data_IF_562679590642
#
_entry.id   IF_562679590642
#
_cell.length_a   1.000
_cell.length_b   1.000
_cell.length_c   1.000
_cell.angle_alpha   90.00
_cell.angle_beta   90.00
_cell.angle_gamma   90.00
#
_symmetry.space_group_name_H-M   'P 1'
#
loop_
_entity.id
_entity.type
_entity.pdbx_description
1 polymer ?
#
# COMPACT_ATOMS: atom_id res chain seq x y z
N UNK A 1 -20.33 42.42 -0.62
CA UNK A 1 -19.97 41.47 -1.89
C UNK A 1 -18.63 40.96 -0.76
N UNK A 2 -18.35 40.62 -0.10
CA UNK A 2 -16.73 40.61 0.70
C UNK A 2 -16.72 39.11 1.42
N UNK A 3 -17.09 38.32 1.40
CA UNK A 3 -16.67 37.40 1.96
C UNK A 3 -15.59 36.23 0.92
N UNK A 4 -15.07 36.88 -0.29
CA UNK A 4 -14.41 36.22 -1.00
C UNK A 4 -13.18 36.07 -1.13
N UNK A 5 -12.59 36.99 -0.20
CA UNK A 5 -11.26 36.93 0.25
C UNK A 5 -10.48 36.04 1.54
N UNK A 6 -11.03 35.92 2.26
CA UNK A 6 -10.74 35.56 3.72
C UNK A 6 -11.20 33.56 3.13
N UNK A 7 -11.84 33.49 2.00
CA UNK A 7 -12.06 31.89 1.81
C UNK A 7 -10.85 31.35 0.63
N UNK A 8 -10.47 32.67 0.05
CA UNK A 8 -9.25 32.09 -0.92
C UNK A 8 -7.97 32.39 -0.17
N UNK A 9 -7.62 33.08 0.67
CA UNK A 9 -6.31 33.07 1.50
C UNK A 9 -6.47 31.23 1.88
N UNK A 10 -7.77 31.36 2.68
CA UNK A 10 -7.94 29.44 3.26
C UNK A 10 -7.45 28.33 2.38
N UNK A 11 -8.21 28.68 1.18
CA UNK A 11 -7.99 27.75 0.30
C UNK A 11 -6.34 27.78 -0.05
N UNK A 12 -5.81 28.70 -0.40
CA UNK A 12 -4.43 28.74 -0.96
C UNK A 12 -3.42 27.85 0.51
N UNK A 13 -3.40 28.06 1.99
CA UNK A 13 -3.05 27.56 2.86
C UNK A 13 -3.56 26.30 2.47
N UNK A 14 -4.80 25.74 2.39
CA UNK A 14 -5.02 24.08 2.57
C UNK A 14 -4.46 23.18 1.30
N UNK A 15 -4.37 24.20 0.17
CA UNK A 15 -3.49 23.66 -0.94
C UNK A 15 -2.07 23.00 -0.18
N UNK A 16 -1.89 24.35 0.31
CA UNK A 16 0.27 24.50 0.65
C UNK A 16 0.10 23.15 1.15
N UNK A 17 -0.88 22.50 2.54
CA UNK A 17 -0.92 21.90 3.54
C UNK A 17 -1.48 20.44 3.30
N UNK A 18 -1.69 20.33 2.18
CA UNK A 18 -2.18 18.90 1.20
C UNK A 18 -0.67 18.54 0.75
N UNK A 19 -0.35 19.26 -0.53
CA UNK A 19 1.02 19.10 -0.61
C UNK A 19 1.58 18.44 -0.24
N UNK A 20 1.94 19.17 1.63
CA UNK A 20 3.21 18.34 2.15
C UNK A 20 2.63 17.02 2.95
N UNK A 21 1.31 17.04 3.06
CA UNK A 21 1.23 16.11 3.52
C UNK A 21 0.69 14.29 2.75
N UNK A 22 0.46 14.65 1.53
CA UNK A 22 0.30 14.14 -0.08
C UNK A 22 1.78 13.72 0.05
N UNK A 23 2.80 14.69 -0.03
CA UNK A 23 4.35 14.07 -0.06
C UNK A 23 4.48 12.95 1.09
N UNK A 24 4.66 13.25 1.97
CA UNK A 24 4.71 12.43 3.72
C UNK A 24 4.00 10.86 3.25
N UNK A 25 3.07 11.06 2.90
CA UNK A 25 2.35 9.58 2.29
C UNK A 25 3.03 8.88 1.60
N UNK A 26 3.33 9.31 0.36
CA UNK A 26 4.04 9.26 -0.81
C UNK A 26 4.97 8.50 0.09
N UNK A 27 6.12 9.42 0.43
CA UNK A 27 7.45 8.69 1.48
C UNK A 27 6.90 7.50 2.28
N UNK A 28 5.35 7.36 2.74
CA UNK A 28 4.99 5.99 3.71
C UNK A 28 4.82 4.84 2.65
N UNK A 29 4.31 5.30 1.56
CA UNK A 29 4.08 4.44 0.65
C UNK A 29 5.23 3.57 -0.33
N UNK A 30 6.52 4.58 0.22
CA UNK A 30 7.82 3.64 -0.95
C UNK A 30 8.27 3.18 0.60
N UNK A 31 8.25 3.69 1.88
CA UNK A 31 8.58 2.76 2.93
C UNK A 31 7.97 1.78 3.00
N UNK A 32 7.08 1.12 2.78
CA UNK A 32 5.88 0.05 2.76
C UNK A 32 6.24 -0.70 1.66
N UNK A 33 6.72 0.21 0.43
CA UNK A 33 7.15 -0.96 -0.47
C UNK A 33 8.50 -1.19 -0.35
N UNK A 34 9.23 -1.13 0.22
CA UNK A 34 10.74 -1.46 0.61
C UNK A 34 10.56 -2.61 1.29
N UNK A 35 9.65 -1.91 2.56
CA UNK A 35 9.32 -3.36 3.53
C UNK A 35 9.00 -5.14 3.21
N UNK A 36 8.25 -4.48 1.85
CA UNK A 36 7.46 -5.74 1.36
C UNK A 36 8.08 -6.40 0.29
N UNK A 37 9.45 -5.56 0.08
CA UNK A 37 10.48 -6.20 -0.77
C UNK A 37 11.31 -6.94 0.09
N UNK A 38 12.08 -6.51 1.23
CA UNK A 38 12.69 -6.99 2.19
C UNK A 38 11.53 -8.31 3.09
N UNK A 39 10.62 -8.23 3.29
CA UNK A 39 9.95 -9.36 3.71
C UNK A 39 10.10 -9.38 5.21
N UNK A 40 9.46 -8.19 5.70
CA UNK A 40 10.21 -8.02 7.32
C UNK A 40 8.35 -7.53 7.78
N UNK A 41 7.52 -8.74 8.03
CA UNK A 41 6.37 -8.73 7.81
C UNK A 41 5.70 -7.93 9.18
N UNK A 42 6.41 -8.27 10.04
CA UNK A 42 6.33 -7.67 11.44
C UNK A 42 6.73 -6.06 11.25
N UNK A 43 7.64 -5.30 10.61
CA UNK A 43 7.71 -3.99 10.48
C UNK A 43 6.33 -3.38 9.68
N UNK A 44 5.33 -4.36 8.79
CA UNK A 44 4.42 -3.81 8.12
C UNK A 44 3.49 -3.41 9.12
N UNK A 45 2.90 -3.59 10.00
CA UNK A 45 1.99 -3.50 10.71
C UNK A 45 2.00 -2.18 11.40
N UNK A 46 2.97 -1.25 11.85
CA UNK A 46 2.93 -0.11 12.11
C UNK A 46 2.99 0.90 11.28
N UNK A 47 3.54 0.56 10.10
CA UNK A 47 3.18 1.25 8.51
C UNK A 47 2.24 1.36 7.90
N UNK A 48 0.79 0.34 8.48
CA UNK A 48 -0.57 -0.01 8.26
C UNK A 48 -1.15 1.31 8.78
N UNK A 49 -0.92 1.23 10.16
CA UNK A 49 -1.58 2.04 11.15
C UNK A 49 -1.27 3.18 11.08
N UNK A 50 0.23 3.75 10.55
CA UNK A 50 0.63 5.19 10.53
C UNK A 50 -0.43 5.40 8.73
N UNK A 51 -0.18 4.52 7.60
CA UNK A 51 -1.00 4.83 6.37
C UNK A 51 -2.66 5.67 6.56
N UNK A 52 -3.06 4.69 7.82
CA UNK A 52 -4.94 4.75 8.08
C UNK A 52 -4.78 6.08 8.66
N UNK A 53 -3.80 6.53 9.15
CA UNK A 53 -3.70 7.57 10.12
C UNK A 53 -3.62 8.89 9.44
N UNK A 54 -2.69 8.85 7.95
CA UNK A 54 -2.50 10.11 7.35
C UNK A 54 -3.11 9.84 5.90
N UNK A 55 -3.88 8.75 5.90
CA UNK A 55 -5.06 8.75 4.93
C UNK A 55 -6.29 9.46 5.32
N UNK A 56 -6.62 9.39 6.61
CA UNK A 56 -7.74 10.23 7.01
C UNK A 56 -7.66 11.86 7.11
N UNK A 57 -6.43 12.07 7.42
CA UNK A 57 -5.84 13.53 7.53
C UNK A 57 -6.08 13.84 6.22
N UNK A 58 -5.79 13.24 5.05
CA UNK A 58 -6.22 14.06 3.83
C UNK A 58 -7.33 13.69 3.39
N UNK A 59 -8.52 12.90 3.95
CA UNK A 59 -9.51 12.96 3.86
C UNK A 59 -10.07 14.27 4.37
N UNK A 60 -9.86 14.67 5.51
CA UNK A 60 -10.05 16.00 6.22
C UNK A 60 -10.20 16.53 5.00
N UNK A 61 -8.54 17.27 4.82
CA UNK A 61 -8.16 18.34 4.24
C UNK A 61 -8.79 18.53 2.44
N UNK A 62 -9.30 17.57 2.48
CA UNK A 62 -10.15 17.73 0.71
C UNK A 62 -11.52 17.63 0.85
N UNK A 63 -12.15 17.20 2.44
CA UNK A 63 -13.64 17.62 2.73
C UNK A 63 -13.46 19.23 3.17
N UNK A 64 -12.60 19.91 3.86
CA UNK A 64 -12.02 21.22 4.02
C UNK A 64 -12.25 22.30 2.71
N UNK A 65 -11.29 21.37 2.21
CA UNK A 65 -10.98 22.38 0.63
C UNK A 65 -12.62 22.19 -0.41
N UNK A 66 -13.53 20.93 0.02
CA UNK A 66 -14.87 21.13 -0.99
C UNK A 66 -15.83 22.05 -0.30
N UNK A 67 -15.60 21.94 1.08
CA UNK A 67 -16.26 22.80 1.76
C UNK A 67 -16.22 24.52 1.33
N UNK A 68 -14.87 24.54 1.47
CA UNK A 68 -14.57 26.34 0.62
C UNK A 68 -15.06 26.32 -0.29
N UNK A 69 -14.91 25.53 -1.74
CA UNK A 69 -15.12 26.22 -2.58
C UNK A 69 -16.61 26.14 -2.56
N UNK A 70 -17.55 25.20 -2.00
CA UNK A 70 -18.80 24.98 -1.60
C UNK A 70 -19.38 26.80 -1.29
N UNK A 71 -19.02 26.62 -0.65
CA UNK A 71 -19.08 28.33 0.07
C UNK A 71 -18.87 29.39 -1.03
N UNK A 72 -17.76 29.33 -1.87
CA UNK A 72 -17.80 30.10 -3.23
C UNK A 72 -18.77 29.60 -4.24
N UNK A 73 -19.59 28.81 -4.18
CA UNK A 73 -20.69 28.48 -5.09
C UNK A 73 -19.95 27.90 -6.21
N UNK A 74 -18.78 27.60 -6.21
CA UNK A 74 -17.54 26.56 -6.97
C UNK A 74 -17.82 25.00 -6.76
N UNK A 75 -17.81 24.41 -8.07
CA UNK A 75 -17.48 23.18 -7.87
C UNK A 75 -15.78 22.53 -7.77
N UNK A 76 -15.00 21.59 -7.31
CA UNK A 76 -14.10 21.25 -7.08
C UNK A 76 -13.48 20.65 -8.64
N UNK A 77 -12.55 21.21 -9.18
CA UNK A 77 -12.20 20.95 -10.23
C UNK A 77 -11.02 21.84 -10.33
N UNK A 78 -9.66 20.92 -11.07
CA UNK A 78 -8.37 21.12 -11.46
C UNK A 78 -8.44 22.98 -11.83
N UNK A 79 -9.16 23.35 -12.88
CA UNK A 79 -9.62 24.86 -13.81
C UNK A 79 -10.12 25.77 -12.69
N UNK A 80 -11.27 25.30 -11.88
CA UNK A 80 -11.64 26.10 -10.36
C UNK A 80 -10.40 26.51 -9.46
N UNK A 81 -9.58 25.51 -9.18
CA UNK A 81 -8.41 25.91 -8.29
C UNK A 81 -7.54 26.43 -8.63
N UNK A 82 -7.19 26.22 -10.33
CA UNK A 82 -6.18 27.58 -10.97
C UNK A 82 -6.69 29.07 -10.72
N UNK A 83 -8.03 28.89 -11.31
CA UNK A 83 -8.55 30.52 -11.15
C UNK A 83 -8.48 31.04 -9.52
N UNK A 84 -9.02 30.07 -9.02
CA UNK A 84 -8.75 30.91 -7.92
C UNK A 84 -7.27 31.17 -7.06
N UNK A 85 -6.57 30.49 -7.60
CA UNK A 85 -5.14 30.36 -6.77
C UNK A 85 -3.93 31.12 -8.00
N UNK A 86 -4.72 31.57 -8.75
CA UNK A 86 -4.08 32.32 -10.00
C UNK A 86 -3.11 33.85 -9.52
N UNK A 87 -3.62 34.62 -8.37
CA UNK A 87 -2.46 35.47 -7.42
C UNK A 87 -1.80 34.94 -6.35
N UNK A 88 -1.83 33.89 -6.23
CA UNK A 88 -0.76 32.94 -5.57
C UNK A 88 -0.03 31.93 -6.08
N UNK A 89 1.32 32.43 -7.07
CA UNK A 89 2.21 31.59 -7.43
C UNK A 89 2.33 30.12 -6.75
N UNK A 90 2.61 30.30 -5.16
CA UNK A 90 3.17 29.27 -4.27
C UNK A 90 2.15 28.26 -3.97
N UNK A 91 0.52 28.48 -4.31
CA UNK A 91 -0.53 27.39 -4.08
C UNK A 91 -0.60 26.95 -5.09
N UNK A 92 -0.55 27.83 -6.66
CA UNK A 92 -0.38 27.23 -8.26
C UNK A 92 0.51 25.59 -8.04
N UNK A 93 1.90 26.46 -7.48
CA UNK A 93 2.52 25.18 -7.35
C UNK A 93 2.59 23.96 -6.78
N UNK A 94 1.81 24.57 -5.37
CA UNK A 94 1.40 23.43 -4.69
C UNK A 94 0.73 22.65 -5.10
N UNK A 95 -0.44 23.15 -6.12
CA UNK A 95 -1.39 22.34 -6.52
C UNK A 95 -0.82 21.61 -7.73
N UNK A 96 -0.24 22.01 -8.46
CA UNK A 96 0.31 21.11 -9.34
C UNK A 96 1.37 19.59 -8.69
N UNK A 97 1.97 20.24 -7.39
CA UNK A 97 2.60 19.16 -6.84
C UNK A 97 1.47 17.95 -6.22
N UNK A 98 0.29 18.66 -6.00
CA UNK A 98 -0.79 17.48 -5.33
C UNK A 98 -0.85 16.43 -6.37
N UNK A 99 -1.20 17.01 -7.61
CA UNK A 99 -1.70 16.35 -8.78
C UNK A 99 -1.04 15.69 -9.23
N UNK A 100 0.29 15.41 -9.01
CA UNK A 100 1.36 14.60 -9.32
C UNK A 100 1.82 14.11 -8.06
N UNK A 101 2.08 14.03 -7.08
CA UNK A 101 1.97 13.47 -6.04
C UNK A 101 0.89 12.34 -5.92
N UNK A 102 -0.45 12.86 -6.23
CA UNK A 102 -1.46 11.76 -6.55
C UNK A 102 -1.84 10.86 -6.91
N UNK A 103 -1.20 11.00 -8.34
CA UNK A 103 -1.09 9.98 -9.16
C UNK A 103 0.35 8.94 -8.81
N UNK A 104 1.45 9.36 -8.30
CA UNK A 104 2.25 8.81 -8.20
C UNK A 104 2.24 7.54 -6.36
N UNK A 105 1.27 8.29 -5.68
CA UNK A 105 0.83 7.45 -4.53
C UNK A 105 -0.41 6.31 -5.26
N UNK A 106 -1.45 6.75 -6.10
CA UNK A 106 -2.15 5.48 -7.32
C UNK A 106 -1.70 4.58 -7.36
N UNK A 107 -0.52 4.75 -8.27
CA UNK A 107 0.67 3.85 -9.16
C UNK A 107 1.48 3.19 -8.17
N UNK A 108 1.91 3.54 -6.53
CA UNK A 108 2.72 2.83 -5.28
C UNK A 108 1.41 2.01 -4.61
N UNK A 109 0.28 2.62 -4.41
CA UNK A 109 -0.84 1.66 -4.12
C UNK A 109 -0.75 0.25 -4.77
N UNK A 110 -1.23 0.79 -6.25
CA UNK A 110 -1.49 -1.01 -6.79
C UNK A 110 0.23 -1.47 -6.80
N UNK A 111 1.60 -0.79 -6.44
CA UNK A 111 2.15 -1.95 -6.40
C UNK A 111 2.34 -2.76 -5.41
N UNK A 112 2.06 -1.71 -4.43
CA UNK A 112 2.12 -2.32 -2.81
C UNK A 112 1.05 -3.63 -2.99
N UNK A 113 -0.06 -3.24 -3.03
CA UNK A 113 -1.59 -4.22 -3.65
C UNK A 113 -0.55 -5.52 -4.16
N UNK A 114 -0.27 -5.33 -5.06
CA UNK A 114 0.88 -6.54 -5.97
C UNK A 114 1.44 -7.71 -5.05
N UNK A 115 2.14 -6.86 -4.29
CA UNK A 115 3.31 -6.90 -3.37
C UNK A 115 2.12 -8.22 -2.67
N UNK A 116 1.34 -7.40 -1.84
CA UNK A 116 0.99 -7.85 -0.71
C UNK A 116 -0.09 -8.93 -1.33
N UNK A 117 -0.88 -9.46 -2.64
CA UNK A 117 -0.72 -10.78 -2.77
C UNK A 117 0.10 -11.79 -3.03
N UNK A 118 1.12 -11.54 -3.64
CA UNK A 118 1.87 -12.43 -4.51
C UNK A 118 2.70 -12.95 -2.90
N UNK A 119 2.72 -12.23 -1.41
CA UNK A 119 3.43 -12.58 -0.14
C UNK A 119 2.40 -13.26 -0.03
N UNK A 120 1.55 -13.15 0.39
CA UNK A 120 0.02 -13.71 0.59
C UNK A 120 0.05 -15.20 -0.10
N UNK A 121 -0.01 -15.16 -1.15
CA UNK A 121 0.09 -16.83 -2.01
C UNK A 121 1.48 -17.43 -1.58
N UNK A 122 2.52 -17.06 -1.45
CA UNK A 122 3.76 -17.52 -1.16
C UNK A 122 3.70 -18.34 0.35
N UNK A 123 3.17 -17.56 1.11
CA UNK A 123 2.89 -18.07 2.66
C UNK A 123 1.90 -19.39 2.55
N UNK A 124 0.55 -18.76 1.94
CA UNK A 124 -0.24 -20.43 1.81
C UNK A 124 0.63 -20.94 1.38
N UNK A 125 1.02 -21.44 0.57
CA UNK A 125 1.85 -22.44 -0.46
C UNK A 125 3.12 -22.91 0.59
N UNK A 126 3.67 -21.72 0.95
CA UNK A 126 4.95 -22.65 2.41
C UNK A 126 4.13 -23.31 3.00
N UNK A 127 2.78 -22.53 3.76
CA UNK A 127 2.31 -23.61 5.22
C UNK A 127 1.57 -24.30 4.60
N UNK A 128 1.07 -24.77 3.12
CA UNK A 128 0.54 -26.21 2.86
C UNK A 128 1.73 -27.09 2.94
N UNK A 129 2.81 -26.53 2.31
CA UNK A 129 4.58 -27.95 1.98
C UNK A 129 4.50 -27.92 3.33
N UNK A 130 4.33 -26.68 4.43
CA UNK A 130 4.90 -27.55 5.85
C UNK A 130 4.00 -28.36 6.65
N UNK A 131 2.99 -27.79 6.39
CA UNK A 131 1.57 -28.88 6.48
C UNK A 131 1.89 -30.47 5.68
N UNK A 132 1.83 -30.29 4.38
CA UNK A 132 2.08 -31.38 3.95
C UNK A 132 3.05 -32.54 4.34
N UNK A 133 4.27 -31.68 4.68
CA UNK A 133 5.51 -32.26 5.02
C UNK A 133 5.13 -33.22 6.36
N UNK A 134 4.54 -31.99 7.67
CA UNK A 134 4.33 -32.57 8.86
C UNK A 134 3.19 -33.69 8.76
N UNK A 135 1.89 -33.87 8.19
CA UNK A 135 1.28 -34.89 7.80
C UNK A 135 1.78 -36.21 6.79
N UNK A 136 3.00 -36.25 6.57
CA UNK A 136 3.88 -37.47 6.05
C UNK A 136 3.46 -38.35 6.78
N UNK A 137 3.20 -39.78 7.15
CA UNK A 137 3.31 -40.71 8.14
C UNK A 137 5.47 -40.45 8.11
N UNK A 138 6.27 -40.53 9.23
CA UNK A 138 7.76 -41.20 9.06
C UNK A 138 7.53 -42.31 8.88
N UNK A 139 7.90 -42.64 7.48
CA UNK A 139 8.18 -43.67 6.88
C UNK A 139 9.53 -44.40 7.25
N UNK A 140 10.49 -43.54 8.55
CA UNK A 140 11.72 -44.03 8.72
C UNK A 140 11.40 -44.21 10.41
N UNK A 141 11.54 -46.13 10.41
CA UNK A 141 11.31 -46.45 11.55
C UNK A 141 12.72 -46.30 12.16
N UNK A 142 13.66 -46.42 13.11
CA UNK A 142 15.24 -46.28 13.77
C UNK A 142 15.81 -47.58 13.70
N UNK A 143 15.44 -48.51 13.03
CA UNK A 143 16.36 -50.05 12.71
C UNK A 143 16.67 -50.21 11.66
N UNK A 144 16.81 -48.91 10.73
CA UNK A 144 17.95 -49.10 9.09
C UNK A 144 18.11 -50.45 8.22
N UNK A 145 17.07 -51.46 8.73
CA UNK A 145 16.52 -52.65 7.89
C UNK A 145 16.21 -52.52 6.44
N UNK A 146 16.46 -52.05 5.66
CA UNK A 146 16.25 -52.00 4.13
C UNK A 146 16.98 -53.49 3.79
N UNK A 147 15.84 -54.68 3.98
CA UNK A 147 16.17 -56.08 3.71
C UNK A 147 16.26 -55.86 1.81
N UNK A 148 17.34 -56.45 1.56
CA UNK A 148 17.47 -56.34 0.28
C UNK A 148 16.49 -58.00 -0.32
N UNK A 149 15.68 -57.55 -1.61
CA UNK A 149 15.15 -58.39 -2.09
C UNK A 149 16.14 -59.27 -3.09
N UNK A 150 16.98 -59.45 -2.49
CA UNK A 150 17.85 -60.95 -3.35
C UNK A 150 17.75 -61.77 -3.92
N UNK A 151 18.21 -62.01 -4.85
CA UNK A 151 17.81 -62.95 -5.79
C UNK A 151 17.74 -64.58 -5.23
N UNK A 152 16.92 -65.69 -5.85
CA UNK A 152 17.15 -66.49 -5.42
C UNK A 152 15.97 -67.86 -6.02
N UNK A 153 16.18 -67.83 -7.33
CA UNK A 153 15.49 -69.15 -8.36
C UNK A 153 15.56 -70.26 -7.50
N UNK A 154 14.86 -71.19 -7.55
CA UNK A 154 14.71 -72.66 -7.23
C UNK A 154 13.23 -73.29 -6.90
N UNK A 155 13.03 -73.68 -8.09
CA UNK A 155 12.78 -74.97 -8.56
C UNK A 155 12.54 -76.34 -8.10
N UNK A 156 11.88 -76.61 -8.05
CA UNK A 156 11.77 -78.59 -8.12
C UNK A 156 11.52 -79.28 -6.98
N UNK A 157 10.40 -80.09 -7.14
CA UNK A 157 10.28 -81.43 -6.40
C UNK A 157 11.32 -82.05 -5.58
N UNK A 158 10.73 -83.09 -4.60
CA UNK A 158 10.14 -84.06 -4.65
C UNK A 158 9.29 -84.21 -2.97
#
# INVERSE_FOLDING_TARGET
>A
MTNQHPDRLRLHALIIDEASRLRGFVDLLVREEQLLIAGEADALMPVADEKNQRYRQLQKINDDRTHVLARLGLQPSDKTIRALCQDAPAALAAWDTVLTLAREARDRNQRNGVLIVERMQHNQAALTTLLAAANQPQLYGPDGQSRPAGGGRSLGSV
#
